data_IF_852458888620
#
_entry.id   IF_852458888620
#
_cell.length_a   1.000
_cell.length_b   1.000
_cell.length_c   1.000
_cell.angle_alpha   90.00
_cell.angle_beta   90.00
_cell.angle_gamma   90.00
#
_symmetry.space_group_name_H-M   'P 1'
#
loop_
_entity.id
_entity.type
_entity.pdbx_description
1 polymer ?
#
# COMPACT_ATOMS: atom_id res chain seq x y z
N UNK A 1 0.65 3.42 -17.17
CA UNK A 1 1.60 2.92 -16.65
C UNK A 1 1.47 1.44 -16.43
N UNK A 2 0.60 0.41 -16.36
CA UNK A 2 -0.06 -1.01 -16.41
C UNK A 2 0.96 -1.37 -17.76
N UNK A 3 0.29 -0.49 -18.54
CA UNK A 3 1.37 -1.11 -19.88
C UNK A 3 2.95 -0.77 -20.06
N UNK A 4 2.77 -0.44 -19.42
CA UNK A 4 4.57 0.41 -19.59
C UNK A 4 5.41 -0.85 -18.68
N UNK A 5 4.77 -0.98 -17.42
CA UNK A 5 5.35 -2.02 -16.04
C UNK A 5 5.03 -3.63 -17.30
N UNK A 6 4.54 -4.22 -17.99
CA UNK A 6 4.20 -4.79 -18.26
C UNK A 6 5.02 -5.31 -19.64
N UNK A 7 5.52 -4.23 -20.84
CA UNK A 7 6.17 -4.46 -21.73
C UNK A 7 7.68 -4.29 -21.18
N UNK A 8 8.18 -3.33 -20.21
CA UNK A 8 9.14 -3.56 -19.27
C UNK A 8 9.56 -5.11 -19.28
N UNK A 9 8.47 -5.68 -17.86
CA UNK A 9 8.89 -6.81 -17.85
C UNK A 9 8.76 -7.92 -18.51
N UNK A 10 8.31 -8.27 -19.45
CA UNK A 10 8.11 -8.93 -20.84
C UNK A 10 9.23 -9.03 -21.62
N UNK A 11 9.64 -7.18 -22.30
CA UNK A 11 11.37 -7.11 -22.48
C UNK A 11 12.50 -7.59 -21.83
N UNK A 12 12.37 -7.62 -20.95
CA UNK A 12 13.61 -7.92 -19.64
C UNK A 12 13.57 -9.82 -19.67
N UNK A 13 12.54 -10.02 -19.58
CA UNK A 13 12.14 -11.54 -19.90
C UNK A 13 12.61 -12.03 -20.65
N UNK A 14 12.55 -12.15 -21.86
CA UNK A 14 12.71 -11.77 -23.28
C UNK A 14 13.83 -11.72 -23.56
N UNK A 15 15.04 -10.84 -22.92
CA UNK A 15 15.95 -11.17 -23.37
C UNK A 15 16.65 -11.97 -22.77
N UNK A 16 16.41 -12.09 -20.96
CA UNK A 16 16.58 -13.22 -20.36
C UNK A 16 16.66 -14.99 -21.61
N UNK A 17 15.32 -14.77 -22.00
CA UNK A 17 15.17 -16.35 -23.39
C UNK A 17 15.92 -16.06 -23.84
N UNK A 18 16.40 -15.50 -24.42
CA UNK A 18 17.36 -15.12 -25.30
C UNK A 18 18.61 -15.29 -25.04
N UNK A 19 19.05 -14.77 -24.17
CA UNK A 19 20.69 -14.98 -24.30
C UNK A 19 21.04 -16.41 -23.57
N UNK A 20 19.72 -17.38 -22.53
CA UNK A 20 19.99 -18.46 -22.55
C UNK A 20 19.34 -19.83 -23.56
N UNK A 21 19.13 -18.79 -24.51
CA UNK A 21 18.79 -19.65 -25.82
C UNK A 21 17.45 -20.46 -25.65
N UNK A 22 16.84 -20.04 -24.56
CA UNK A 22 15.26 -21.16 -23.56
C UNK A 22 14.51 -21.91 -24.82
N UNK A 23 14.18 -21.74 -25.98
CA UNK A 23 13.76 -22.45 -27.19
C UNK A 23 14.36 -23.00 -27.97
N UNK A 24 15.79 -22.67 -28.28
CA UNK A 24 17.27 -23.08 -29.29
C UNK A 24 17.73 -24.10 -28.72
N UNK A 25 17.80 -24.63 -27.87
CA UNK A 25 18.62 -25.94 -26.99
C UNK A 25 17.75 -26.35 -26.14
N UNK A 26 17.91 -27.85 -25.84
CA UNK A 26 17.54 -28.61 -24.45
C UNK A 26 17.35 -27.53 -23.05
N UNK A 27 16.24 -27.84 -22.22
CA UNK A 27 16.17 -27.39 -21.12
C UNK A 27 17.52 -27.24 -20.57
N UNK A 28 18.06 -28.54 -20.09
CA UNK A 28 19.31 -28.74 -19.37
C UNK A 28 20.62 -27.38 -19.56
N UNK A 29 20.63 -27.41 -21.03
CA UNK A 29 21.39 -26.49 -21.40
C UNK A 29 21.18 -25.14 -21.08
N UNK A 30 20.05 -24.46 -21.49
CA UNK A 30 19.52 -23.25 -20.89
C UNK A 30 19.94 -23.02 -19.40
N UNK A 31 19.43 -24.12 -18.84
CA UNK A 31 19.64 -23.59 -17.28
C UNK A 31 21.01 -23.99 -16.83
N UNK A 32 21.90 -24.90 -17.69
CA UNK A 32 23.31 -24.29 -17.46
C UNK A 32 23.63 -23.13 -17.84
N UNK A 33 23.60 -22.25 -18.84
CA UNK A 33 24.05 -21.11 -19.22
C UNK A 33 23.25 -19.93 -18.47
N UNK A 34 21.99 -20.14 -17.68
CA UNK A 34 21.26 -19.20 -16.63
C UNK A 34 22.26 -19.02 -15.56
N UNK A 35 23.18 -20.24 -14.98
CA UNK A 35 23.99 -20.37 -13.43
C UNK A 35 25.16 -19.66 -14.01
N UNK A 36 25.31 -19.37 -15.34
CA UNK A 36 26.91 -19.17 -16.19
C UNK A 36 27.15 -17.43 -16.36
N UNK A 37 25.91 -17.29 -16.30
CA UNK A 37 25.51 -15.65 -16.64
C UNK A 37 26.39 -14.65 -15.64
N UNK A 38 27.42 -13.78 -16.48
CA UNK A 38 27.60 -12.41 -15.01
C UNK A 38 26.83 -11.99 -14.80
N UNK A 39 27.41 -11.59 -13.44
CA UNK A 39 26.77 -10.74 -11.94
C UNK A 39 26.26 -9.46 -13.03
N UNK A 40 26.74 -8.69 -13.53
CA UNK A 40 26.47 -7.80 -14.27
C UNK A 40 25.08 -8.31 -15.20
N UNK A 41 24.56 -9.39 -15.94
CA UNK A 41 23.85 -9.42 -16.64
C UNK A 41 22.92 -9.15 -15.47
N UNK A 42 22.58 -10.35 -14.55
CA UNK A 42 21.79 -10.83 -13.44
C UNK A 42 21.40 -8.86 -12.97
N UNK A 43 22.37 -8.40 -12.41
CA UNK A 43 21.98 -7.48 -11.84
C UNK A 43 21.35 -6.18 -12.80
N UNK A 44 21.40 -6.15 -13.60
CA UNK A 44 20.52 -5.69 -15.17
C UNK A 44 19.11 -6.25 -14.84
N UNK A 45 19.29 -7.74 -15.22
CA UNK A 45 17.61 -8.31 -15.07
C UNK A 45 16.93 -7.95 -13.89
N UNK A 46 17.35 -8.01 -12.48
CA UNK A 46 16.67 -7.33 -11.86
C UNK A 46 16.45 -6.23 -11.86
N UNK A 47 17.26 -5.22 -11.98
CA UNK A 47 16.86 -3.77 -11.97
C UNK A 47 16.02 -3.41 -12.87
N UNK A 48 16.05 -3.98 -14.02
CA UNK A 48 14.27 -3.52 -15.06
C UNK A 48 13.30 -4.36 -14.63
N UNK A 49 13.07 -5.82 -13.69
CA UNK A 49 11.86 -6.27 -13.72
C UNK A 49 11.81 -5.38 -11.94
N UNK A 50 12.49 -4.78 -11.28
CA UNK A 50 12.34 -4.44 -10.25
C UNK A 50 11.62 -2.81 -10.26
N UNK A 51 11.86 -2.18 -11.86
CA UNK A 51 11.73 -1.34 -12.29
C UNK A 51 10.39 -1.44 -12.94
N UNK A 52 9.97 -2.55 -13.34
CA UNK A 52 8.68 -2.77 -13.94
C UNK A 52 7.70 -3.23 -12.97
N UNK A 53 8.04 -4.01 -11.43
CA UNK A 53 6.95 -3.86 -10.73
C UNK A 53 7.10 -2.85 -9.68
N UNK A 54 7.83 -1.56 -9.43
CA UNK A 54 7.82 -0.20 -8.72
C UNK A 54 6.65 -0.01 -9.85
N UNK A 55 6.52 0.58 -11.07
CA UNK A 55 5.41 1.09 -12.09
C UNK A 55 4.44 0.50 -11.91
N UNK A 56 4.76 -0.89 -11.52
CA UNK A 56 3.15 -1.25 -11.40
C UNK A 56 2.42 -1.34 -9.97
N UNK A 57 2.95 -0.88 -9.06
CA UNK A 57 2.70 -0.58 -7.83
C UNK A 57 2.21 1.14 -7.89
N UNK A 58 2.82 1.79 -8.47
CA UNK A 58 2.52 3.58 -8.76
C UNK A 58 1.46 3.43 -9.36
N UNK A 59 0.90 2.66 -10.46
CA UNK A 59 0.14 2.67 -11.13
C UNK A 59 -1.17 2.18 -10.81
N UNK A 60 -0.95 0.91 -10.18
CA UNK A 60 -2.18 0.50 -9.00
C UNK A 60 -2.59 1.52 -7.88
N UNK A 61 -1.13 2.26 -6.94
CA UNK A 61 -1.48 2.92 -6.08
C UNK A 61 -2.27 4.66 -6.75
N UNK A 62 -2.13 4.98 -7.99
CA UNK A 62 -2.61 6.07 -8.24
C UNK A 62 -3.96 5.84 -8.79
N UNK A 63 -4.22 4.81 -9.57
CA UNK A 63 -5.34 4.36 -10.30
C UNK A 63 -6.45 4.03 -9.51
N UNK A 64 -5.94 3.21 -8.98
CA UNK A 64 -7.15 2.22 -8.27
C UNK A 64 -7.74 2.37 -6.76
N UNK A 65 -7.07 3.65 -6.55
CA UNK A 65 -7.39 3.84 -4.97
C UNK A 65 -8.92 3.90 -4.97
N UNK A 66 -9.53 3.81 -3.64
CA UNK A 66 -10.98 3.42 -3.08
C UNK A 66 -11.16 3.99 -2.18
N UNK A 67 -11.68 5.41 -1.80
CA UNK A 67 -12.40 6.53 -1.11
C UNK A 67 -13.96 6.18 -0.40
N UNK A 68 -13.86 6.59 0.67
CA UNK A 68 -14.82 6.86 1.48
C UNK A 68 -14.34 7.92 2.39
N UNK A 69 -15.72 9.14 2.54
CA UNK A 69 -15.80 10.22 3.22
C UNK A 69 -17.30 10.27 3.97
N UNK A 70 -17.17 10.18 4.84
CA UNK A 70 -18.67 10.24 5.53
C UNK A 70 -18.61 10.39 6.93
N UNK A 71 -19.66 10.93 7.66
CA UNK A 71 -19.52 11.08 8.99
C UNK A 71 -20.40 9.55 9.46
N UNK A 72 -19.22 9.15 10.27
CA UNK A 72 -19.62 7.86 11.63
C UNK A 72 -19.98 8.39 13.05
N UNK A 73 -21.00 7.73 13.00
CA UNK A 73 -21.43 7.60 14.69
C UNK A 73 -20.52 6.32 15.15
N UNK A 74 -20.36 6.33 16.15
CA UNK A 74 -20.08 5.01 17.30
C UNK A 74 -21.05 3.22 17.11
N UNK A 75 -20.56 2.90 16.65
CA UNK A 75 -20.91 1.41 15.96
C UNK A 75 -21.16 1.06 14.48
N UNK A 76 -21.16 2.31 13.47
CA UNK A 76 -21.34 2.17 12.23
C UNK A 76 -20.14 1.80 11.61
N UNK A 77 -20.62 0.90 10.65
CA UNK A 77 -19.88 0.10 9.53
C UNK A 77 -19.60 0.28 8.14
N UNK A 78 -18.74 0.36 7.90
CA UNK A 78 -18.26 0.92 6.12
C UNK A 78 -17.63 0.09 4.92
N UNK A 79 -18.26 -0.99 4.00
CA UNK A 79 -18.05 -1.43 3.36
C UNK A 79 -17.06 -1.25 2.31
N UNK A 80 -15.78 -1.33 2.64
CA UNK A 80 -14.78 -0.98 1.38
C UNK A 80 -13.34 -1.79 0.84
N UNK A 81 -13.32 -1.86 -0.38
CA UNK A 81 -12.46 -2.97 -1.27
C UNK A 81 -12.60 -4.20 -0.28
N UNK A 82 -13.62 -4.75 -0.28
CA UNK A 82 -13.80 -5.89 0.57
C UNK A 82 -13.45 -6.01 2.36
N UNK A 83 -13.56 -4.72 2.76
CA UNK A 83 -12.81 -5.07 4.25
C UNK A 83 -14.60 -3.98 5.09
N UNK A 84 -14.95 -4.50 6.03
CA UNK A 84 -15.66 -3.53 6.98
C UNK A 84 -14.88 -2.96 8.08
N UNK A 85 -14.86 -1.27 8.06
CA UNK A 85 -14.66 -0.90 8.94
C UNK A 85 -15.50 -0.57 10.03
N UNK A 86 -15.43 -0.94 11.09
CA UNK A 86 -16.46 -0.74 12.38
C UNK A 86 -15.68 0.37 12.77
N UNK A 87 -16.45 1.62 12.75
CA UNK A 87 -16.41 2.69 13.67
C UNK A 87 -16.17 2.41 15.61
N UNK A 88 -15.46 2.13 16.26
CA UNK A 88 -16.24 1.82 17.84
C UNK A 88 -15.65 3.23 18.49
N UNK A 89 -15.72 4.51 18.05
CA UNK A 89 -15.93 6.07 18.78
C UNK A 89 -14.48 6.88 18.60
N UNK A 90 -14.61 7.98 18.80
CA UNK A 90 -13.43 9.01 18.90
C UNK A 90 -13.20 9.59 20.97
N UNK A 91 -12.28 9.77 21.30
CA UNK A 91 -12.32 10.43 22.98
C UNK A 91 -10.75 11.05 22.75
N UNK A 92 -10.84 12.14 23.16
CA UNK A 92 -9.72 13.09 23.80
C UNK A 92 -8.72 12.71 24.41
N UNK A 93 -7.21 12.61 24.52
CA UNK A 93 -6.21 12.15 25.08
C UNK A 93 -5.16 13.32 24.72
N UNK A 94 -3.99 13.56 25.55
CA UNK A 94 -3.32 14.59 25.63
C UNK A 94 -2.19 14.02 25.58
N UNK A 95 -0.88 14.71 24.64
CA UNK A 95 0.57 14.26 24.26
C UNK A 95 1.35 15.33 25.03
N UNK A 96 2.72 14.67 24.82
CA UNK A 96 3.44 15.81 25.68
C UNK A 96 3.54 17.20 25.45
N UNK A 97 3.37 17.78 23.72
CA UNK A 97 3.24 18.92 23.42
C UNK A 97 2.10 19.10 22.79
N UNK A 98 0.61 18.10 22.66
CA UNK A 98 -0.28 18.21 21.52
C UNK A 98 -1.64 17.54 22.68
N UNK A 99 -2.73 18.31 21.87
CA UNK A 99 -3.77 17.39 22.58
C UNK A 99 -4.27 16.93 21.68
N UNK A 100 -5.24 15.80 21.37
CA UNK A 100 -5.62 14.65 20.17
C UNK A 100 -6.87 13.98 20.58
N UNK A 101 -7.58 14.06 19.65
CA UNK A 101 -8.39 12.91 19.35
C UNK A 101 -8.50 11.51 18.32
N UNK A 102 -7.99 10.59 19.42
CA UNK A 102 -8.18 9.34 19.01
C UNK A 102 -9.37 8.51 18.47
N UNK A 103 -9.13 8.24 17.21
CA UNK A 103 -10.22 7.36 16.70
C UNK A 103 -10.05 6.53 16.78
N UNK A 104 -10.82 4.79 17.03
CA UNK A 104 -10.56 3.36 16.69
C UNK A 104 -11.47 2.81 15.73
N UNK A 105 -10.68 2.61 14.88
CA UNK A 105 -11.89 1.72 14.23
C UNK A 105 -11.27 -0.35 14.38
N UNK A 106 -12.20 -0.92 14.18
CA UNK A 106 -11.78 -2.81 13.76
C UNK A 106 -12.17 -2.92 12.23
N UNK A 107 -11.40 -3.33 11.57
CA UNK A 107 -11.36 -3.67 10.31
C UNK A 107 -11.53 -4.92 10.32
N UNK A 108 -12.57 -5.86 9.48
CA UNK A 108 -12.70 -7.14 9.65
C UNK A 108 -12.58 -7.59 8.23
N UNK A 109 -12.70 -8.76 7.67
CA UNK A 109 -12.42 -9.04 6.58
C UNK A 109 -13.04 -10.68 6.57
N UNK A 110 -14.17 -10.92 5.63
CA UNK A 110 -15.12 -11.80 5.74
C UNK A 110 -15.09 -12.67 7.45
N UNK A 111 -15.77 -11.80 8.29
CA UNK A 111 -15.58 -12.25 9.63
C UNK A 111 -14.60 -12.18 10.48
N UNK A 112 -13.75 -11.83 10.15
CA UNK A 112 -12.20 -12.00 10.77
C UNK A 112 -11.87 -10.69 11.21
N UNK A 113 -11.52 -10.22 12.16
CA UNK A 113 -10.21 -9.16 12.49
C UNK A 113 -9.33 -9.32 11.76
N UNK A 114 -8.78 -8.58 11.16
CA UNK A 114 -7.46 -7.86 9.77
C UNK A 114 -6.60 -7.23 10.94
N UNK A 115 -6.90 -5.90 11.50
CA UNK A 115 -6.54 -4.75 12.13
C UNK A 115 -7.88 -3.88 13.29
N UNK A 116 -6.82 -3.41 13.83
CA UNK A 116 -7.29 -1.95 14.73
C UNK A 116 -6.95 -0.86 14.27
N UNK A 117 -7.14 -0.05 14.01
CA UNK A 117 -6.81 1.35 13.58
C UNK A 117 -6.98 2.71 14.39
N UNK A 118 -5.75 2.86 15.08
CA UNK A 118 -6.14 4.19 15.94
C UNK A 118 -5.44 5.58 15.60
N UNK A 119 -6.36 6.46 14.62
CA UNK A 119 -6.30 7.20 13.47
C UNK A 119 -6.32 8.03 14.68
N UNK A 120 -5.10 9.19 14.79
CA UNK A 120 -5.49 10.77 15.53
C UNK A 120 -5.69 12.19 15.16
N UNK A 121 -6.21 12.69 15.42
CA UNK A 121 -6.59 14.41 14.74
C UNK A 121 -5.53 15.31 16.46
N UNK A 122 -4.36 15.75 16.23
CA UNK A 122 -3.60 16.30 16.82
C UNK A 122 -3.53 17.95 16.82
N UNK A 123 -3.42 18.52 17.88
CA UNK A 123 -3.58 19.79 17.68
C UNK A 123 -2.18 20.08 18.77
N UNK A 124 -1.11 20.82 18.23
CA UNK A 124 -0.15 21.67 18.78
C UNK A 124 -0.11 22.13 19.74
N UNK A 125 0.51 22.04 21.01
CA UNK A 125 0.34 23.45 21.86
C UNK A 125 0.38 24.86 21.50
N UNK A 126 2.03 24.61 21.15
CA UNK A 126 2.60 26.46 20.67
C UNK A 126 2.05 26.54 19.33
N UNK A 127 2.13 25.78 18.16
CA UNK A 127 1.47 25.94 16.78
C UNK A 127 -0.02 26.47 16.52
N UNK A 128 -0.92 25.27 17.29
CA UNK A 128 -2.13 25.80 17.12
C UNK A 128 -2.41 24.78 16.11
N UNK A 129 -1.66 24.64 15.34
CA UNK A 129 -2.12 23.86 14.07
C UNK A 129 -2.17 22.56 13.96
N UNK A 130 -3.66 21.93 13.48
CA UNK A 130 -4.02 20.60 13.58
C UNK A 130 -2.99 20.01 12.42
N UNK A 131 -2.94 18.37 12.78
CA UNK A 131 -2.11 17.33 12.14
C UNK A 131 -3.01 16.14 11.92
N UNK A 132 -3.10 15.10 11.06
CA UNK A 132 -3.43 14.64 11.27
C UNK A 132 -2.73 12.95 11.20
N UNK A 133 -2.88 11.86 11.87
CA UNK A 133 -2.36 10.94 12.24
C UNK A 133 -3.04 9.45 11.99
N UNK A 134 -2.73 9.53 10.88
CA UNK A 134 -3.21 8.10 10.13
C UNK A 134 -3.41 6.54 10.47
N UNK A 135 -4.23 5.83 10.84
CA UNK A 135 -4.30 4.54 11.08
C UNK A 135 -3.37 3.82 9.78
N UNK A 136 -2.62 2.71 9.94
CA UNK A 136 -2.22 2.59 8.26
C UNK A 136 -1.69 1.26 8.83
N UNK A 137 -2.44 0.29 7.90
CA UNK A 137 -2.05 -1.45 7.76
C UNK A 137 -1.73 -1.48 6.23
N UNK A 138 -0.24 -2.04 6.56
CA UNK A 138 0.43 -2.69 5.08
C UNK A 138 -0.13 -3.73 4.41
N UNK A 139 -0.86 -3.99 3.64
CA UNK A 139 -0.74 -5.30 3.09
C UNK A 139 -0.17 -5.87 1.91
N UNK A 140 -0.15 -7.15 1.42
CA UNK A 140 0.68 -7.82 0.13
C UNK A 140 -0.28 -7.03 -1.15
N UNK A 141 -1.41 -6.68 -0.99
CA UNK A 141 -2.41 -6.45 -2.11
C UNK A 141 -2.46 -4.37 -2.28
N UNK A 142 -2.23 -4.11 -1.16
CA UNK A 142 -2.36 -2.18 -0.76
C UNK A 142 -3.22 -2.61 0.92
N UNK A 143 -2.52 -0.79 1.05
CA UNK A 143 -2.81 -0.15 2.74
C UNK A 143 -3.96 -0.15 3.07
N UNK A 144 -4.84 -0.62 3.90
CA UNK A 144 -5.75 -0.03 4.35
C UNK A 144 -5.51 1.05 5.49
N UNK A 145 -6.24 2.02 4.95
CA UNK A 145 -6.55 3.63 5.93
C UNK A 145 -7.21 4.37 6.35
N UNK A 146 -7.80 4.76 7.51
CA UNK A 146 -8.10 5.32 8.22
C UNK A 146 -7.96 6.56 8.71
N UNK A 147 -8.64 8.05 8.81
CA UNK A 147 -8.36 9.19 9.26
C UNK A 147 -9.67 8.91 10.11
N UNK A 148 -9.40 9.82 11.93
CA UNK A 148 -10.91 10.61 12.35
C UNK A 148 -10.33 11.95 11.92
N UNK A 149 -11.29 12.70 11.86
CA UNK A 149 -11.76 14.32 11.54
C UNK A 149 -12.25 14.97 12.74
N UNK A 150 -13.06 16.05 12.21
CA UNK A 150 -13.58 17.06 13.03
C UNK A 150 -15.29 16.22 13.46
N UNK A 151 -15.69 16.73 14.51
CA UNK A 151 -16.79 15.81 15.42
C UNK A 151 -18.57 16.57 14.15
N UNK A 152 -19.16 15.61 13.99
CA UNK A 152 -20.01 16.20 13.05
C UNK A 152 -21.36 15.26 13.40
N UNK A 153 -22.81 15.27 12.44
CA UNK A 153 -23.75 14.66 12.92
C UNK A 153 -23.68 13.91 11.46
N UNK A 154 -23.98 12.34 11.89
CA UNK A 154 -24.24 11.70 10.33
C UNK A 154 -25.69 11.94 9.87
N UNK A 155 -26.04 11.48 8.86
CA UNK A 155 -27.36 10.89 7.98
C UNK A 155 -28.60 11.05 8.89
N UNK A 156 -28.36 10.03 9.87
CA UNK A 156 -29.39 9.30 10.41
C UNK A 156 -29.71 10.49 11.91
N UNK A 157 -28.99 12.09 11.87
CA UNK A 157 -28.86 12.73 13.02
C UNK A 157 -28.14 11.99 14.19
N UNK A 158 -27.51 11.12 14.16
CA UNK A 158 -26.16 10.93 15.41
C UNK A 158 -24.96 11.64 15.88
N UNK A 159 -24.65 11.84 16.60
CA UNK A 159 -23.27 12.17 16.79
C UNK A 159 -22.23 11.90 16.14
N UNK A 160 -21.20 11.84 15.99
CA UNK A 160 -20.09 11.25 15.18
C UNK A 160 -18.60 11.86 14.63
N UNK A 161 -18.30 11.82 13.55
CA UNK A 161 -16.84 12.04 13.43
C UNK A 161 -16.58 11.94 12.00
N UNK A 162 -15.84 13.19 11.24
CA UNK A 162 -15.50 12.68 9.99
C UNK A 162 -14.59 11.82 9.59
N UNK A 163 -14.90 11.11 8.86
CA UNK A 163 -13.74 9.97 8.51
C UNK A 163 -13.68 9.93 7.12
N UNK A 164 -12.25 9.35 7.19
CA UNK A 164 -11.46 9.39 5.71
C UNK A 164 -11.26 8.01 6.20
N UNK A 165 -12.17 6.71 4.85
CA UNK A 165 -11.29 5.54 4.81
C UNK A 165 -10.99 5.42 3.31
N UNK A 166 -9.33 4.80 3.45
CA UNK A 166 -8.79 4.55 1.90
C UNK A 166 -8.44 2.82 1.84
N UNK A 167 -8.29 2.62 0.68
CA UNK A 167 -7.76 1.19 0.34
C UNK A 167 -6.79 1.58 -0.98
N UNK A 168 -5.05 1.82 -0.50
CA UNK A 168 -4.73 1.86 -1.76
C UNK A 168 -3.97 0.91 -2.54
N UNK A 169 -4.36 0.14 -3.42
CA UNK A 169 -4.01 -0.72 -3.95
C UNK A 169 -1.91 -0.78 -4.33
N UNK A 170 -1.64 -1.93 -4.36
CA UNK A 170 -0.12 -2.22 -4.64
C UNK A 170 1.03 -0.72 -4.07
N UNK A 171 0.47 -0.62 -3.17
CA UNK A 171 1.91 0.66 -2.51
C UNK A 171 2.80 -0.32 -1.95
N UNK A 172 2.63 -1.72 -1.86
CA UNK A 172 3.64 -2.36 -1.05
C UNK A 172 4.53 -3.02 -2.11
N UNK A 173 3.97 -3.47 -3.56
CA UNK A 173 5.16 -3.31 -4.45
C UNK A 173 5.81 -2.22 -5.13
N UNK A 174 5.25 -0.55 -4.64
CA UNK A 174 6.32 0.00 -5.17
C UNK A 174 7.56 0.04 -4.51
N UNK A 175 7.70 -0.34 -2.67
CA UNK A 175 9.29 -0.42 -1.97
C UNK A 175 9.59 -1.78 -2.45
N UNK A 176 8.89 -2.98 -2.64
CA UNK A 176 8.81 -4.04 -3.11
C UNK A 176 10.09 -4.34 -4.27
N UNK A 177 9.63 -3.21 -5.45
CA UNK A 177 10.49 -3.23 -6.73
C UNK A 177 11.73 -2.47 -6.58
N UNK A 178 11.64 -1.16 -5.59
CA UNK A 178 12.42 -0.42 -5.10
C UNK A 178 13.76 -1.68 -4.22
N UNK A 179 13.29 -2.63 -4.23
CA UNK A 179 14.55 -3.47 -2.86
C UNK A 179 14.87 -4.33 -3.84
N UNK A 180 13.98 -4.59 -5.27
CA UNK A 180 14.54 -5.53 -6.40
C UNK A 180 16.10 -4.79 -6.92
N UNK A 181 15.20 -3.57 -7.58
CA UNK A 181 16.06 -2.62 -8.07
C UNK A 181 17.39 -2.51 -7.32
N UNK A 182 17.72 -2.48 -5.99
CA UNK A 182 18.89 -1.88 -4.85
C UNK A 182 19.34 -3.67 -5.14
N UNK A 183 18.95 -4.13 -5.13
CA UNK A 183 19.51 -5.92 -5.52
C UNK A 183 20.19 -6.17 -6.46
N UNK A 184 19.32 -5.64 -7.41
CA UNK A 184 19.92 -5.83 -8.80
C UNK A 184 21.35 -4.79 -8.93
N UNK A 185 21.39 -3.67 -8.46
CA UNK A 185 22.27 -2.35 -8.95
C UNK A 185 23.56 -3.07 -7.47
N UNK A 186 23.40 -3.44 -6.67
CA UNK A 186 24.71 -3.89 -5.60
C UNK A 186 24.79 -5.14 -6.18
N UNK A 187 24.68 -6.35 -6.98
CA UNK A 187 24.90 -7.45 -7.82
C UNK A 187 26.01 -7.10 -9.18
N UNK A 188 25.80 -5.96 -9.61
CA UNK A 188 25.97 -5.71 -10.93
C UNK A 188 27.58 -4.72 -10.39
#
# INVERSE_FOLDING_TARGET
GMALAAWLAVGTLVELAERVRLFREPLGRSVSRLSRQPRAAWGMTLAHLGLAVTIAGMTGAGAWVKESIQVMAPGDVVTLAGYDFQFNGAHPEKGPNYATTVGRFTVTKNGKTVVVLDPEKRVYNVSGQPTTEAGIEPTFLGDIYAVVGDSGTNPDGKPGYVTRLYFNPLVAWMWGGVMIMIAGGALS
#
